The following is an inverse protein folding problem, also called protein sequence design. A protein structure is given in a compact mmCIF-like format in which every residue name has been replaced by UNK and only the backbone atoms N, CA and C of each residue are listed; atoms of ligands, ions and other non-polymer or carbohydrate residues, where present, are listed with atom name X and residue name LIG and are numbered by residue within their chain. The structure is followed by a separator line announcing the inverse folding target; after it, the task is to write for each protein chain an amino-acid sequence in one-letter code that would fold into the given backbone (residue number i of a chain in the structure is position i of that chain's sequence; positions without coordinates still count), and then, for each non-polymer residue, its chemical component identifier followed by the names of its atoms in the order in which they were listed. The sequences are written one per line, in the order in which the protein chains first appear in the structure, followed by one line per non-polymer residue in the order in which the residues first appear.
data_IF_217111876905
#
_entry.id   IF_217111876905
#
_cell.length_a   1.000
_cell.length_b   1.000
_cell.length_c   1.000
_cell.angle_alpha   90.00
_cell.angle_beta   90.00
_cell.angle_gamma   90.00
#
_symmetry.space_group_name_H-M   'P 1'
#
loop_
_entity.id
_entity.type
_entity.pdbx_description
1 polymer ?
#
# COMPACT_ATOMS: atom_id res chain seq x y z
N UNK A 1 -16.18 -31.26 -5.25
CA UNK A 1 -16.88 -29.61 -4.80
C UNK A 1 -16.09 -28.50 -4.67
N UNK A 2 -16.50 -27.01 -5.29
CA UNK A 2 -16.44 -26.20 -5.51
C UNK A 2 -16.55 -25.49 -4.26
N UNK A 3 -15.44 -25.13 -3.59
CA UNK A 3 -15.64 -24.30 -2.12
C UNK A 3 -16.60 -22.97 -2.61
N UNK A 4 -17.50 -22.63 -1.71
CA UNK A 4 -18.11 -21.33 -2.42
C UNK A 4 -17.53 -20.30 -1.63
N UNK A 5 -17.26 -19.28 -1.81
CA UNK A 5 -16.86 -18.34 -0.70
C UNK A 5 -17.93 -17.24 -0.73
N UNK A 6 -18.80 -16.60 0.25
CA UNK A 6 -19.07 -15.72 0.79
C UNK A 6 -19.20 -14.34 -0.10
N UNK A 7 -19.91 -13.87 -0.55
CA UNK A 7 -19.75 -12.67 -1.23
C UNK A 7 -19.11 -11.67 -0.25
N UNK A 8 -18.05 -10.76 -1.07
CA UNK A 8 -16.68 -9.83 -0.78
C UNK A 8 -17.62 -8.50 -0.49
N UNK A 9 -17.13 -8.04 0.42
CA UNK A 9 -18.00 -6.82 0.80
C UNK A 9 -16.89 -5.56 -1.10
N UNK A 10 -18.13 -4.58 -1.45
CA UNK A 10 -17.35 -4.31 -2.65
C UNK A 10 -16.43 -3.45 -2.58
N UNK A 11 -16.11 -2.57 -1.41
CA UNK A 11 -14.80 -2.60 -1.14
C UNK A 11 -13.55 -3.02 -1.20
N UNK A 12 -13.65 -4.22 -1.05
CA UNK A 12 -12.32 -5.41 -1.42
C UNK A 12 -12.45 -5.47 -2.95
N UNK A 13 -13.42 -5.52 -3.29
CA UNK A 13 -13.26 -5.87 -4.80
C UNK A 13 -12.67 -4.87 -5.90
N UNK A 14 -13.41 -3.79 -5.11
CA UNK A 14 -13.02 -2.30 -5.97
C UNK A 14 -11.07 -2.02 -5.49
N UNK A 15 -10.99 -2.42 -4.39
CA UNK A 15 -9.31 -2.42 -4.03
C UNK A 15 -8.43 -3.81 -5.04
N UNK A 16 -9.05 -4.58 -4.91
CA UNK A 16 -8.51 -5.88 -6.06
C UNK A 16 -8.55 -5.05 -7.16
N UNK A 17 -9.33 -4.57 -7.69
CA UNK A 17 -9.26 -4.17 -8.96
C UNK A 17 -8.43 -2.67 -9.14
N UNK A 18 -8.14 -1.87 -8.31
CA UNK A 18 -7.54 -0.98 -8.33
C UNK A 18 -5.84 -1.45 -8.08
N UNK A 19 -5.46 -2.37 -7.27
CA UNK A 19 -4.26 -3.35 -7.79
C UNK A 19 -4.15 -3.41 -9.18
N UNK A 20 -5.08 -4.53 -9.65
CA UNK A 20 -4.96 -5.38 -10.87
C UNK A 20 -4.89 -4.83 -11.89
N UNK A 21 -5.29 -3.01 -11.82
CA UNK A 21 -5.41 -2.10 -13.13
C UNK A 21 -5.06 -1.00 -12.68
N UNK A 22 -3.42 -0.98 -11.65
CA UNK A 22 -3.11 0.05 -11.30
C UNK A 22 -2.31 0.52 -12.87
N UNK A 23 -1.38 2.19 -12.99
CA UNK A 23 -1.41 2.44 -13.96
C UNK A 23 -0.22 2.31 -14.34
N UNK A 24 0.84 2.24 -13.58
CA UNK A 24 2.93 1.83 -13.47
C UNK A 24 2.85 0.23 -13.94
N UNK A 25 2.48 -0.54 -13.34
CA UNK A 25 2.34 -1.65 -12.87
C UNK A 25 1.13 -2.86 -12.97
N UNK A 26 0.24 -2.39 -13.63
CA UNK A 26 -0.88 -2.96 -13.73
C UNK A 26 -0.87 -3.67 -14.89
N UNK A 27 -2.29 -4.33 -15.16
CA UNK A 27 -2.77 -4.81 -16.37
C UNK A 27 -3.34 -3.91 -17.25
N UNK A 28 -2.83 -4.14 -18.64
CA UNK A 28 -3.42 -3.29 -19.30
C UNK A 28 -4.86 -3.53 -19.76
N UNK A 29 -5.76 -2.34 -20.28
CA UNK A 29 -7.10 -2.72 -20.85
C UNK A 29 -7.35 -3.71 -21.59
N UNK A 30 -6.57 -4.06 -22.54
CA UNK A 30 -6.50 -5.65 -23.41
C UNK A 30 -6.34 -6.72 -22.97
N UNK A 31 -5.63 -6.46 -21.58
CA UNK A 31 -5.27 -7.93 -20.96
C UNK A 31 -6.47 -8.26 -20.01
N UNK A 32 -6.77 -7.34 -19.54
CA UNK A 32 -8.23 -7.06 -18.57
C UNK A 32 -9.26 -7.86 -19.64
N UNK A 33 -9.73 -7.57 -20.22
CA UNK A 33 -10.84 -8.01 -21.12
C UNK A 33 -10.49 -9.54 -21.42
N UNK A 34 -9.05 -9.77 -21.90
CA UNK A 34 -9.16 -11.25 -22.42
C UNK A 34 -8.99 -12.29 -21.30
N UNK A 35 -8.56 -12.03 -20.08
CA UNK A 35 -8.72 -12.27 -18.40
C UNK A 35 -10.13 -12.87 -17.87
N UNK A 36 -11.00 -11.19 -18.23
CA UNK A 36 -12.38 -11.78 -18.11
C UNK A 36 -13.25 -12.50 -18.88
N UNK A 37 -12.48 -12.75 -20.30
CA UNK A 37 -13.59 -13.91 -20.79
C UNK A 37 -12.92 -15.14 -20.60
N UNK A 38 -11.82 -15.47 -19.98
CA UNK A 38 -10.98 -16.62 -19.33
C UNK A 38 -11.98 -16.82 -18.36
N UNK A 39 -12.03 -16.37 -17.56
CA UNK A 39 -12.96 -16.46 -16.31
C UNK A 39 -14.83 -16.61 -16.75
N UNK A 40 -14.86 -16.03 -17.44
CA UNK A 40 -16.75 -16.17 -18.23
C UNK A 40 -17.34 -14.70 -17.32
N UNK A 41 -16.33 -13.87 -17.40
CA UNK A 41 -16.90 -12.54 -16.81
C UNK A 41 -17.43 -11.58 -18.07
N UNK A 42 -18.73 -11.36 -17.95
CA UNK A 42 -18.89 -10.07 -19.03
C UNK A 42 -17.99 -9.14 -18.30
N UNK A 43 -17.81 -8.31 -19.80
CA UNK A 43 -17.12 -6.92 -19.35
C UNK A 43 -18.14 -5.89 -19.36
N UNK A 44 -17.21 -4.89 -18.50
CA UNK A 44 -18.44 -4.14 -17.72
C UNK A 44 -18.10 -2.53 -19.00
N UNK A 45 -18.95 -1.90 -19.49
CA UNK A 45 -18.54 -0.51 -20.20
C UNK A 45 -18.63 0.57 -19.86
N UNK A 46 -17.64 1.58 -19.63
CA UNK A 46 -17.50 2.85 -19.19
C UNK A 46 -16.31 2.94 -17.94
N UNK A 47 -15.70 4.03 -17.55
CA UNK A 47 -14.88 3.99 -16.79
C UNK A 47 -13.50 4.55 -17.59
N UNK A 48 -12.84 4.72 -16.14
CA UNK A 48 -10.81 4.18 -16.23
C UNK A 48 -11.24 2.53 -16.45
N UNK A 49 -9.84 1.86 -16.50
CA UNK A 49 -9.36 0.29 -16.34
C UNK A 49 -9.99 -0.17 -15.53
N UNK A 50 -9.51 0.21 -14.03
CA UNK A 50 -9.98 -0.18 -12.81
C UNK A 50 -11.24 -0.21 -12.40
N UNK A 51 -12.35 0.74 -12.76
CA UNK A 51 -13.66 0.90 -12.78
C UNK A 51 -14.10 -0.34 -13.82
N UNK A 52 -14.07 -0.15 -14.46
CA UNK A 52 -14.27 -1.46 -15.73
C UNK A 52 -14.16 -2.74 -14.43
N UNK A 53 -12.79 -3.39 -14.64
CA UNK A 53 -12.71 -4.36 -14.22
C UNK A 53 -13.78 -4.19 -12.64
N UNK A 54 -13.77 -3.65 -11.73
CA UNK A 54 -14.58 -3.16 -10.49
C UNK A 54 -15.86 -3.80 -10.69
N UNK A 55 -16.49 -3.02 -11.53
CA UNK A 55 -17.73 -3.11 -12.11
C UNK A 55 -18.55 -4.26 -12.95
N UNK A 56 -17.49 -4.96 -13.61
CA UNK A 56 -17.34 -6.31 -14.14
C UNK A 56 -17.63 -7.67 -13.19
N UNK A 57 -16.46 -7.53 -12.39
CA UNK A 57 -16.45 -8.18 -11.03
C UNK A 57 -17.18 -8.45 -10.06
N UNK A 58 -18.25 -7.23 -9.67
CA UNK A 58 -19.26 -6.77 -8.98
C UNK A 58 -20.16 -7.49 -9.21
N UNK A 59 -20.56 -6.86 -10.33
CA UNK A 59 -21.59 -7.45 -11.30
C UNK A 59 -22.06 -8.80 -11.21
N UNK A 60 -20.61 -9.89 -11.83
CA UNK A 60 -20.73 -11.27 -11.56
C UNK A 60 -20.54 -12.00 -10.22
N UNK A 61 -20.10 -10.99 -9.50
CA UNK A 61 -20.33 -11.86 -7.89
C UNK A 61 -22.12 -11.73 -7.32
N UNK A 62 -22.67 -10.98 -7.96
CA UNK A 62 -24.06 -10.53 -7.27
C UNK A 62 -24.77 -11.83 -8.28
N UNK A 63 -24.77 -11.68 -9.15
CA UNK A 63 -25.44 -12.90 -10.08
C UNK A 63 -25.13 -14.54 -9.25
N UNK A 64 -23.73 -14.52 -8.72
CA UNK A 64 -23.52 -15.66 -8.71
C UNK A 64 -23.19 -15.56 -7.17
N UNK A 65 -24.26 -14.73 -6.60
CA UNK A 65 -23.78 -14.58 -4.86
C UNK A 65 -22.59 -15.83 -3.86
N UNK A 66 -21.59 -15.28 -5.00
CA UNK A 66 -20.32 -15.87 -4.21
C UNK A 66 -19.19 -14.65 -5.03
N UNK A 67 -17.94 -15.16 -4.07
CA UNK A 67 -16.75 -14.64 -4.80
C UNK A 67 -16.33 -15.06 -5.13
N UNK A 68 -16.45 -16.58 -5.49
CA UNK A 68 -15.72 -17.28 -6.35
C UNK A 68 -15.20 -16.70 -8.09
N UNK A 69 -15.94 -16.27 -8.64
CA UNK A 69 -15.34 -15.16 -9.86
C UNK A 69 -14.48 -14.19 -9.65
N UNK A 70 -14.25 -13.47 -8.29
CA UNK A 70 -12.82 -12.53 -8.30
C UNK A 70 -12.38 -13.58 -7.68
N UNK A 71 -12.36 -14.57 -7.04
CA UNK A 71 -10.80 -15.38 -6.97
C UNK A 71 -10.38 -15.70 -8.16
N UNK A 72 -11.57 -16.72 -9.16
CA UNK A 72 -10.86 -17.38 -10.33
C UNK A 72 -10.04 -15.56 -11.36
N UNK A 73 -10.36 -14.54 -11.02
CA UNK A 73 -10.07 -13.71 -11.85
C UNK A 73 -8.40 -13.32 -11.28
N UNK A 74 -8.23 -13.50 -10.06
CA UNK A 74 -7.33 -13.33 -9.46
C UNK A 74 -6.24 -14.32 -9.49
N UNK A 75 -6.92 -15.56 -9.71
CA UNK A 75 -5.76 -17.47 -10.20
C UNK A 75 -5.11 -16.75 -10.88
N UNK A 76 -6.02 -16.56 -12.78
CA UNK A 76 -5.55 -16.08 -13.72
C UNK A 76 -4.19 -14.95 -14.18
N UNK A 77 -5.01 -13.96 -13.26
CA UNK A 77 -4.32 -12.79 -13.03
C UNK A 77 -2.75 -13.21 -12.91
N UNK A 78 -2.84 -13.88 -11.68
CA UNK A 78 -1.32 -14.12 -11.25
C UNK A 78 -0.40 -15.31 -11.66
N UNK A 79 -1.23 -15.62 -12.68
CA UNK A 79 -0.73 -16.98 -13.28
C UNK A 79 0.56 -16.66 -13.27
N UNK A 80 1.87 -17.78 -13.00
CA UNK A 80 3.35 -17.41 -12.73
C UNK A 80 4.07 -17.31 -14.00
N UNK A 81 2.90 -18.02 -15.06
CA UNK A 81 3.51 -18.28 -16.72
C UNK A 81 3.60 -16.65 -17.27
N UNK A 82 2.92 -15.64 -16.78
CA UNK A 82 2.42 -14.70 -17.13
C UNK A 82 3.44 -13.50 -16.48
N UNK A 83 4.79 -13.52 -15.59
CA UNK A 83 5.52 -13.56 -15.03
C UNK A 83 6.95 -13.70 -15.25
N UNK A 84 6.95 -14.86 -16.16
CA UNK A 84 8.60 -15.80 -16.19
C UNK A 84 9.96 -14.36 -16.42
N UNK A 85 9.33 -13.57 -17.59
CA UNK A 85 10.30 -12.43 -17.76
C UNK A 85 10.13 -11.28 -16.35
N UNK A 86 9.39 -11.34 -16.16
CA UNK A 86 9.14 -9.93 -15.13
C UNK A 86 9.05 -10.31 -13.46
N UNK A 87 9.80 -10.88 -12.44
CA UNK A 87 9.63 -11.53 -11.36
C UNK A 87 8.99 -10.68 -10.22
N UNK A 88 10.09 -10.07 -10.22
CA UNK A 88 9.79 -8.70 -9.60
C UNK A 88 8.57 -8.04 -9.11
N UNK A 89 7.55 -7.57 -10.67
CA UNK A 89 6.33 -7.63 -10.97
C UNK A 89 5.16 -7.81 -10.18
N UNK A 90 5.37 -10.07 -10.06
CA UNK A 90 4.52 -11.01 -9.88
C UNK A 90 4.81 -10.40 -8.02
N UNK A 91 6.05 -9.87 -7.69
CA UNK A 91 5.92 -10.03 -5.96
C UNK A 91 5.52 -9.14 -5.57
N UNK A 92 5.87 -7.72 -6.40
CA UNK A 92 4.98 -6.12 -6.26
C UNK A 92 3.71 -6.36 -6.13
N UNK A 93 3.13 -7.36 -7.17
CA UNK A 93 1.41 -7.30 -7.14
C UNK A 93 0.69 -8.66 -6.05
N UNK A 94 1.79 -9.46 -6.21
CA UNK A 94 0.92 -10.04 -4.92
C UNK A 94 1.17 -9.47 -3.30
N UNK A 95 2.05 -8.93 -3.14
CA UNK A 95 1.92 -7.73 -1.78
C UNK A 95 0.85 -7.11 -1.93
N UNK A 96 0.83 -6.46 -2.67
CA UNK A 96 -0.41 -5.11 -2.65
C UNK A 96 -2.00 -5.95 -2.51
N UNK A 97 -1.73 -7.20 -3.40
CA UNK A 97 -3.21 -7.99 -3.57
C UNK A 97 -3.02 -8.50 -2.07
N UNK A 98 -2.11 -8.80 -1.61
CA UNK A 98 -2.31 -9.27 -0.01
C UNK A 98 -2.88 -8.27 1.33
N UNK A 99 -2.01 -6.92 0.55
CA UNK A 99 -2.60 -6.12 2.09
C UNK A 99 -3.98 -6.16 2.02
N UNK A 100 -4.92 -6.28 0.70
CA UNK A 100 -6.17 -6.24 0.43
C UNK A 100 -6.81 -7.50 0.88
N UNK A 101 -6.56 -8.23 0.59
CA UNK A 101 -6.85 -9.93 0.42
C UNK A 101 -7.29 -10.57 2.05
N UNK A 102 -5.93 -9.98 3.53
CA UNK A 102 -6.04 -9.94 4.45
C UNK A 102 -7.72 -10.02 5.41
N UNK A 103 -7.78 -9.13 4.16
CA UNK A 103 -9.16 -8.12 5.14
C UNK A 103 -10.51 -9.46 5.10
N UNK A 104 -10.04 -10.29 4.21
CA UNK A 104 -11.14 -11.03 4.03
C UNK A 104 -10.54 -12.67 4.28
N UNK A 105 -9.68 -12.75 5.17
CA UNK A 105 -9.12 -13.88 5.22
C UNK A 105 -8.28 -14.86 4.31
N UNK A 106 -7.71 -13.84 3.26
CA UNK A 106 -6.94 -15.16 2.08
C UNK A 106 -5.68 -14.01 1.65
N UNK A 107 -4.66 -14.98 0.70
CA UNK A 107 -3.88 -14.37 0.37
C UNK A 107 -3.44 -15.14 -0.91
N UNK A 108 -2.49 -14.34 -1.88
CA UNK A 108 -1.91 -15.24 -3.05
C UNK A 108 -0.74 -15.81 -2.84
N UNK A 109 -0.69 -16.77 -2.73
CA UNK A 109 1.07 -17.38 -2.64
C UNK A 109 1.52 -17.62 -3.92
N UNK A 110 2.98 -18.15 -3.78
CA UNK A 110 4.10 -18.30 -4.59
C UNK A 110 3.46 -18.38 -5.94
N UNK A 111 2.46 -19.56 -6.22
CA UNK A 111 1.94 -20.36 -7.55
C UNK A 111 1.37 -19.32 -7.90
N UNK A 112 0.61 -18.15 -7.78
CA UNK A 112 -0.26 -17.11 -7.65
C UNK A 112 -1.71 -17.72 -7.68
N UNK A 113 -2.04 -18.77 -6.79
CA UNK A 113 -2.97 -19.35 -6.28
C UNK A 113 -3.39 -18.13 -4.73
N UNK A 114 -5.09 -18.19 -4.99
CA UNK A 114 -5.53 -17.87 -3.83
C UNK A 114 -5.72 -18.80 -2.59
N UNK A 115 -5.08 -18.65 -1.46
CA UNK A 115 -4.86 -19.72 -0.27
C UNK A 115 -5.68 -18.69 1.22
N UNK A 116 -6.05 -19.64 2.13
CA UNK A 116 -6.49 -18.87 3.33
C UNK A 116 -5.15 -18.69 3.87
N UNK A 117 -5.67 -17.37 4.20
CA UNK A 117 -4.50 -16.51 5.37
C UNK A 117 -4.87 -16.45 6.63
N UNK A 118 -3.75 -15.94 7.44
CA UNK A 118 -4.37 -15.67 8.98
C UNK A 118 -5.06 -14.29 8.70
N UNK A 119 -6.23 -14.27 9.09
CA UNK A 119 -7.20 -13.12 9.43
C UNK A 119 -6.33 -11.65 10.12
N UNK A 120 -5.84 -10.53 9.35
CA UNK A 120 -5.68 -9.81 10.35
C UNK A 120 -6.74 -9.15 10.75
N UNK A 121 -7.00 -9.15 11.91
CA UNK A 121 -8.28 -8.49 12.28
C UNK A 121 -8.19 -6.92 12.11
N UNK A 122 -8.95 -6.15 11.82
CA UNK A 122 -8.97 -4.76 11.43
C UNK A 122 -8.04 -4.32 13.05
N UNK A 123 -6.87 -3.68 13.10
CA UNK A 123 -6.16 -3.29 14.18
C UNK A 123 -6.89 -1.92 14.21
N UNK A 124 -7.93 -2.23 15.37
CA UNK A 124 -7.99 -0.91 16.38
C UNK A 124 -7.16 -0.28 16.95
N UNK A 125 -6.54 1.11 16.29
CA UNK A 125 -5.43 1.72 16.44
C UNK A 125 -4.08 1.17 17.84
N UNK A 126 -3.05 1.13 17.61
CA UNK A 126 -2.40 1.38 18.70
C UNK A 126 -0.92 2.29 17.87
N UNK A 127 -1.44 3.62 18.12
CA UNK A 127 -0.49 4.70 18.20
C UNK A 127 1.28 4.29 19.08
N UNK A 128 1.77 3.37 18.09
CA UNK A 128 3.28 3.26 19.06
C UNK A 128 4.24 4.30 18.31
N UNK A 129 4.17 5.69 18.78
CA UNK A 129 5.05 6.44 19.04
C UNK A 129 5.66 5.92 20.24
N UNK A 130 6.78 5.02 19.86
CA UNK A 130 7.88 4.65 20.99
C UNK A 130 9.18 5.30 20.24
N UNK A 131 9.72 6.37 20.54
CA UNK A 131 11.49 6.32 19.55
C UNK A 131 12.07 6.63 21.04
N UNK A 132 12.85 5.51 21.07
CA UNK A 132 13.75 5.76 22.88
C UNK A 132 15.35 5.81 22.03
N UNK A 133 15.90 6.77 22.70
CA UNK A 133 17.06 6.82 22.91
C UNK A 133 18.02 8.12 22.26
N UNK A 134 18.47 8.97 22.82
CA UNK A 134 19.94 9.87 22.61
C UNK A 134 20.25 8.82 22.83
N UNK A 135 21.57 8.88 21.45
CA UNK A 135 23.11 8.22 22.04
C UNK A 135 24.10 9.46 21.70
N UNK A 136 24.95 9.73 22.52
CA UNK A 136 25.94 10.29 22.69
C UNK A 136 26.56 10.85 21.89
N UNK A 137 27.35 12.08 21.37
CA UNK A 137 28.50 12.18 21.20
C UNK A 137 29.13 13.29 22.18
N UNK A 138 30.28 13.02 22.49
CA UNK A 138 31.28 13.65 23.22
C UNK A 138 32.65 13.95 21.95
N UNK A 139 33.07 15.41 21.91
CA UNK A 139 34.65 15.66 21.11
C UNK A 139 35.07 16.19 22.56
N UNK A 140 36.48 15.80 22.24
CA UNK A 140 37.25 15.17 23.58
C UNK A 140 38.72 16.77 23.57
N UNK A 141 38.71 17.19 24.49
CA UNK A 141 39.85 17.84 24.94
C UNK A 141 40.36 19.36 23.97
N UNK A 142 40.56 20.32 24.56
CA UNK A 142 42.09 20.53 25.04
C UNK A 142 42.00 22.08 25.76
N UNK A 143 42.95 22.64 26.82
CA UNK A 143 43.92 23.35 26.87
C UNK A 143 43.74 24.94 26.70
N UNK A 144 44.13 25.88 27.73
CA UNK A 144 43.76 27.24 27.77
C UNK A 144 43.99 27.82 29.39
N UNK A 145 44.65 28.27 30.07
CA UNK A 145 44.62 28.92 30.97
C UNK A 145 43.97 30.30 31.40
N UNK A 146 44.58 30.96 32.97
CA UNK A 146 44.00 32.51 33.03
C UNK A 146 42.80 32.19 33.72
N UNK A 147 43.03 32.16 34.94
CA UNK A 147 43.37 33.37 36.45
C UNK A 147 42.43 34.66 36.27
N UNK A 148 41.63 34.27 37.16
CA UNK A 148 41.56 35.65 38.53
C UNK A 148 40.82 36.38 37.92
N UNK A 149 39.69 37.22 38.94
CA UNK A 149 39.84 38.53 39.14
C UNK A 149 38.56 39.41 38.94
N UNK A 150 37.44 39.58 38.82
CA UNK A 150 36.44 40.71 39.75
C UNK A 150 36.63 41.70 39.29
N UNK A 151 35.39 41.76 39.81
CA UNK A 151 34.15 43.49 39.96
C UNK A 151 34.08 43.92 38.68
N UNK A 152 32.95 44.16 38.78
CA UNK A 152 32.30 46.22 38.22
C UNK A 152 32.00 46.70 37.20
N UNK A 153 30.78 47.22 37.69
CA UNK A 153 30.29 48.70 37.18
C UNK A 153 30.37 49.01 35.86
N UNK A 154 28.67 49.11 35.68
CA UNK A 154 27.73 50.40 35.54
C UNK A 154 28.08 50.91 34.66
N UNK A 155 26.60 51.17 33.69
CA UNK A 155 26.69 52.68 32.70
C UNK A 155 27.13 53.48 32.29
N UNK A 156 26.73 53.87 30.50
CA UNK A 156 26.26 54.64 29.84
C UNK A 156 25.82 54.81 28.74
N UNK A 157 24.29 54.62 28.01
CA UNK A 157 24.34 56.23 27.26
C UNK A 157 24.85 56.47 26.05
N UNK A 158 24.48 55.75 25.08
CA UNK A 158 24.03 57.34 24.44
C UNK A 158 24.36 57.27 22.84
N UNK A 159 23.04 57.28 21.93
CA UNK A 159 22.82 58.08 21.03
C UNK A 159 23.27 57.69 19.54
N UNK A 160 22.33 57.97 18.21
CA UNK A 160 23.02 57.72 17.21
C UNK A 160 21.48 56.74 16.28
N UNK A 161 20.64 57.40 15.84
CA UNK A 161 20.65 58.18 14.77
C UNK A 161 20.51 57.11 13.31
N UNK A 162 19.85 57.23 12.78
CA UNK A 162 18.60 56.91 12.06
C UNK A 162 17.85 57.01 10.39
N UNK A 163 17.38 57.45 9.67
CA UNK A 163 16.74 57.34 8.42
C UNK A 163 16.90 56.34 7.82
N UNK A 164 16.02 55.57 7.03
CA UNK A 164 15.20 56.11 5.93
C UNK A 164 16.06 56.06 4.59
N UNK A 165 15.42 54.77 3.71
CA UNK A 165 14.64 55.07 1.95
C UNK A 165 13.53 54.14 1.80
#
# INVERSE_FOLDING_TARGET
MATRHEPWPATVVTAVAGVLGDTDHGLTGREIGQLLAVVKVPDADGGNKRDRLAGALLAQQARQRASNCVIAFIKVAMAPVRYVQQPHTFSRRQDDLNEVLVHVGLRVNDQGQVARGRRRHPERGRTARQFPSERATPPLHACGGAAGFVHAQQQRLSAGLGVSW
#
